data_IF_791607023495
#
_entry.id   IF_791607023495
#
_cell.length_a   1.000
_cell.length_b   1.000
_cell.length_c   1.000
_cell.angle_alpha   90.00
_cell.angle_beta   90.00
_cell.angle_gamma   90.00
#
_symmetry.space_group_name_H-M   'P 1'
#
loop_
_entity.id
_entity.type
_entity.pdbx_description
1 polymer ?
#
# COMPACT_ATOMS: atom_id res chain seq x y z
N UNK A 1 -7.31 -13.55 -2.88
CA UNK A 1 -6.70 -14.86 -4.03
C UNK A 1 -7.57 -16.25 -3.66
N UNK A 2 -7.42 -17.01 -4.79
CA UNK A 2 -8.58 -18.03 -4.74
C UNK A 2 -7.30 -19.39 -4.14
N UNK A 3 -6.24 -19.10 -4.47
CA UNK A 3 -5.40 -20.21 -4.16
C UNK A 3 -3.71 -19.25 -4.26
N UNK A 4 -1.99 -20.33 -4.22
CA UNK A 4 -1.26 -19.54 -3.86
C UNK A 4 -0.22 -19.89 -5.08
N UNK A 5 -0.96 -20.29 -6.16
CA UNK A 5 -0.51 -20.56 -7.65
C UNK A 5 0.32 -19.75 -8.12
N UNK A 6 0.56 -18.46 -7.73
CA UNK A 6 0.80 -17.22 -8.31
C UNK A 6 2.67 -17.23 -7.57
N UNK A 7 2.68 -17.83 -6.58
CA UNK A 7 3.99 -18.25 -5.85
C UNK A 7 4.83 -18.59 -6.98
N UNK A 8 4.77 -19.76 -7.86
CA UNK A 8 5.64 -20.40 -8.49
C UNK A 8 5.75 -19.44 -10.01
N UNK A 9 5.09 -18.56 -10.36
CA UNK A 9 5.32 -17.28 -11.63
C UNK A 9 6.15 -15.74 -10.92
N UNK A 10 6.27 -16.10 -9.66
CA UNK A 10 7.16 -14.55 -8.92
C UNK A 10 8.47 -14.42 -9.91
N UNK A 11 8.11 -13.86 -10.77
CA UNK A 11 9.77 -12.83 -10.90
C UNK A 11 10.67 -12.26 -10.08
N UNK A 12 10.14 -11.33 -9.43
CA UNK A 12 10.72 -10.93 -8.11
C UNK A 12 9.89 -10.14 -7.00
N UNK A 13 10.73 -10.43 -6.06
CA UNK A 13 9.92 -9.54 -4.83
C UNK A 13 10.60 -8.21 -3.87
N UNK A 14 9.78 -7.67 -3.22
CA UNK A 14 10.02 -6.64 -2.73
C UNK A 14 9.80 -5.91 -1.32
N UNK A 15 10.93 -5.99 -0.49
CA UNK A 15 10.14 -5.77 0.72
C UNK A 15 9.48 -4.56 0.53
N UNK A 16 8.43 -3.60 1.32
CA UNK A 16 7.94 -2.67 1.53
C UNK A 16 7.67 -2.20 2.54
N UNK A 17 7.93 -1.10 3.64
CA UNK A 17 7.74 -0.81 4.73
C UNK A 17 6.93 0.95 4.91
N UNK A 18 5.84 1.03 5.18
CA UNK A 18 5.79 2.77 4.86
C UNK A 18 4.51 2.75 6.14
N UNK A 19 4.90 4.48 6.50
CA UNK A 19 3.96 5.13 7.88
C UNK A 19 3.98 6.46 7.64
N UNK A 20 3.18 6.92 8.14
CA UNK A 20 2.80 8.01 8.56
C UNK A 20 3.16 8.46 10.14
N UNK A 21 4.27 9.92 9.66
CA UNK A 21 4.83 10.95 10.88
C UNK A 21 3.58 11.52 12.06
N UNK A 22 2.46 11.67 11.28
CA UNK A 22 1.66 12.92 11.92
C UNK A 22 0.21 12.43 11.60
N UNK A 23 -0.63 12.41 12.82
CA UNK A 23 -2.04 11.36 12.77
C UNK A 23 -2.93 12.16 11.21
N UNK A 24 -3.32 10.95 10.68
CA UNK A 24 -4.53 11.52 9.40
C UNK A 24 -5.77 12.32 10.60
N UNK A 25 -6.18 11.95 11.44
CA UNK A 25 -7.13 12.59 11.72
C UNK A 25 -6.63 14.03 12.52
N UNK A 26 -5.62 14.78 12.76
CA UNK A 26 -4.55 16.15 13.41
C UNK A 26 -4.76 16.54 11.49
N UNK A 27 -4.84 16.08 10.29
CA UNK A 27 -5.25 16.32 9.00
C UNK A 27 -6.69 16.62 8.84
N UNK A 28 -7.65 15.89 9.07
CA UNK A 28 -8.75 15.71 9.32
C UNK A 28 -9.75 17.17 10.11
N UNK A 29 -8.90 17.27 11.05
CA UNK A 29 -9.45 18.54 11.48
C UNK A 29 -8.93 19.95 12.11
N UNK A 30 -7.76 20.08 10.85
CA UNK A 30 -7.44 21.43 10.55
C UNK A 30 -5.77 21.71 11.63
N UNK A 31 -5.78 20.92 12.19
CA UNK A 31 -4.49 21.30 13.14
C UNK A 31 -3.16 21.22 12.58
N UNK A 32 -3.13 19.92 11.97
CA UNK A 32 -2.02 19.25 10.57
C UNK A 32 -2.33 20.17 9.03
N UNK A 33 -1.58 20.60 8.66
CA UNK A 33 -1.46 21.09 6.89
C UNK A 33 -0.81 20.28 6.14
N UNK A 34 -0.45 19.26 6.36
CA UNK A 34 0.18 18.55 5.12
C UNK A 34 0.45 16.47 6.20
N UNK A 35 0.37 16.07 5.26
CA UNK A 35 0.80 14.30 5.27
C UNK A 35 2.13 14.14 5.05
N UNK A 36 2.62 13.56 6.08
CA UNK A 36 4.02 13.03 5.81
C UNK A 36 4.30 11.96 5.98
N UNK A 37 4.78 10.75 4.92
CA UNK A 37 4.58 9.69 4.73
C UNK A 37 5.95 9.20 4.92
N UNK A 38 6.77 8.07 5.43
CA UNK A 38 7.79 7.42 5.21
C UNK A 38 7.32 6.27 4.26
N UNK A 39 8.34 5.98 3.30
CA UNK A 39 8.53 4.53 2.84
C UNK A 39 9.68 4.29 2.47
N UNK A 40 9.83 2.69 2.82
CA UNK A 40 10.99 2.06 2.27
C UNK A 40 10.63 0.68 1.10
N UNK A 41 11.11 0.99 0.19
CA UNK A 41 10.96 0.11 -0.96
C UNK A 41 12.23 -0.87 -1.58
N UNK A 42 12.49 -2.54 -0.81
CA UNK A 42 14.32 -2.68 -1.03
C UNK A 42 14.81 -1.60 -0.72
N UNK A 43 15.93 -1.56 -1.35
CA UNK A 43 17.11 -0.59 -0.90
C UNK A 43 17.19 0.87 -0.94
N UNK A 44 15.59 1.34 -1.54
CA UNK A 44 15.18 2.51 -1.55
C UNK A 44 14.63 2.97 -0.35
N UNK A 45 14.65 4.74 0.12
CA UNK A 45 13.74 4.65 0.93
C UNK A 45 13.50 6.45 0.73
N UNK A 46 12.23 6.90 0.87
CA UNK A 46 11.67 8.41 0.19
C UNK A 46 10.91 8.74 1.40
N UNK A 47 11.10 10.15 1.89
CA UNK A 47 9.82 10.98 2.70
C UNK A 47 8.96 11.82 1.54
N UNK A 48 7.52 11.68 1.68
CA UNK A 48 6.56 11.92 0.79
C UNK A 48 6.08 13.49 1.35
N UNK A 49 5.83 14.55 1.60
CA UNK A 49 4.91 15.15 1.99
C UNK A 49 3.94 15.82 0.98
N UNK A 50 2.16 16.04 1.40
CA UNK A 50 1.15 16.07 0.47
C UNK A 50 0.54 17.40 1.73
N UNK A 51 0.12 19.02 0.84
CA UNK A 51 -0.68 19.64 1.38
C UNK A 51 -1.90 19.10 1.67
N UNK A 52 -3.02 19.64 2.87
CA UNK A 52 -4.24 19.32 3.05
C UNK A 52 -4.95 21.02 2.24
N UNK A 53 -4.66 20.94 1.07
CA UNK A 53 -5.38 22.06 -0.30
C UNK A 53 -6.84 20.80 -0.18
N UNK A 54 -7.51 21.76 -0.12
CA UNK A 54 -9.20 21.48 -0.55
C UNK A 54 -9.21 22.04 -2.10
N UNK A 55 -9.47 20.99 -3.20
CA UNK A 55 -9.56 21.06 -4.71
C UNK A 55 -8.60 19.93 -5.23
N UNK A 56 -8.71 20.73 -6.90
CA UNK A 56 -7.73 19.82 -7.54
C UNK A 56 -6.27 19.99 -7.68
N UNK A 57 -5.56 20.81 -6.67
CA UNK A 57 -4.10 20.80 -6.72
C UNK A 57 -3.77 20.51 -5.83
N UNK A 58 -2.77 19.68 -5.53
CA UNK A 58 -2.26 19.71 -4.34
C UNK A 58 -0.82 19.43 -3.98
N UNK A 59 0.50 20.29 -3.48
CA UNK A 59 1.37 20.90 -3.01
C UNK A 59 1.90 18.96 -2.86
N UNK A 60 2.91 18.06 -3.78
CA UNK A 60 3.56 17.18 -3.53
C UNK A 60 4.96 17.47 -3.33
N UNK A 61 5.79 17.18 -2.24
CA UNK A 61 7.07 17.02 -2.15
C UNK A 61 7.76 15.11 -2.23
N UNK A 62 8.27 14.33 -2.77
CA UNK A 62 8.99 13.70 -2.75
C UNK A 62 10.68 13.74 -2.68
N UNK A 63 11.24 13.32 -2.01
CA UNK A 63 12.90 12.99 -1.36
C UNK A 63 12.92 11.96 -1.20
N UNK A 64 14.23 11.60 -2.33
CA UNK A 64 14.64 10.71 -1.65
C UNK A 64 15.70 10.53 -0.18
N UNK A 65 15.36 9.39 0.98
CA UNK A 65 16.30 9.44 2.21
C UNK A 65 17.20 8.00 2.07
N UNK A 66 18.39 8.10 3.45
CA UNK A 66 18.78 7.24 3.42
C UNK A 66 17.94 5.89 3.91
N UNK A 67 18.11 4.55 4.16
CA UNK A 67 17.29 3.27 4.74
C UNK A 67 17.43 3.59 5.98
N UNK A 68 18.66 3.88 6.61
CA UNK A 68 18.68 3.79 8.04
C UNK A 68 17.78 4.97 8.33
N UNK A 69 18.01 6.06 7.91
CA UNK A 69 17.27 6.97 8.44
C UNK A 69 15.64 6.46 8.39
N UNK A 70 15.16 6.15 7.23
CA UNK A 70 13.86 6.03 7.09
C UNK A 70 13.29 4.84 8.07
N UNK A 71 14.26 4.10 8.32
CA UNK A 71 13.87 2.84 9.17
C UNK A 71 13.99 3.06 10.81
N UNK A 72 14.61 4.35 11.17
CA UNK A 72 14.57 5.21 12.17
C UNK A 72 13.28 5.88 11.98
N UNK A 73 13.07 6.64 10.97
CA UNK A 73 11.64 7.86 11.03
C UNK A 73 10.07 6.37 11.07
N UNK A 74 10.46 5.45 10.50
CA UNK A 74 9.37 4.43 10.96
C UNK A 74 8.56 3.98 12.17
N UNK A 75 9.94 4.13 13.37
CA UNK A 75 9.34 3.76 14.38
C UNK A 75 8.92 4.86 15.25
N UNK A 76 8.52 6.24 14.66
CA UNK A 76 8.21 7.54 15.12
C UNK A 76 6.90 7.66 14.66
N UNK A 77 6.37 6.47 13.76
CA UNK A 77 5.05 6.71 12.97
C UNK A 77 3.99 6.53 13.92
N UNK A 78 2.97 7.14 13.60
CA UNK A 78 1.51 6.83 14.66
C UNK A 78 0.94 6.57 13.44
N UNK A 79 0.05 5.69 14.40
CA UNK A 79 -1.08 4.76 13.44
C UNK A 79 -0.03 3.35 13.32
N UNK A 80 -1.60 2.86 12.50
CA UNK A 80 -0.51 1.45 12.04
C UNK A 80 0.41 1.47 11.13
N UNK A 81 1.44 0.40 10.60
CA UNK A 81 2.76 0.57 9.75
C UNK A 81 1.85 -0.90 8.70
N UNK A 82 2.33 0.13 7.55
CA UNK A 82 2.31 -1.09 6.58
C UNK A 82 3.04 -1.88 6.42
N UNK A 83 3.75 -2.90 6.24
CA UNK A 83 4.52 -3.66 6.26
C UNK A 83 4.22 -4.86 5.17
N UNK A 84 4.99 -5.42 4.49
CA UNK A 84 4.46 -6.26 3.39
C UNK A 84 5.40 -6.59 2.24
N UNK A 85 5.66 -7.76 1.55
CA UNK A 85 6.36 -8.31 0.30
C UNK A 85 5.15 -7.90 -0.34
N UNK A 86 6.11 -7.31 -1.81
CA UNK A 86 5.18 -7.18 -3.21
C UNK A 86 5.88 -7.91 -3.80
N UNK A 87 5.42 -8.85 -4.41
CA UNK A 87 6.13 -10.00 -5.67
C UNK A 87 5.12 -9.52 -6.99
N UNK A 88 6.43 -9.69 -8.11
CA UNK A 88 5.77 -9.56 -9.40
C UNK A 88 5.08 -10.02 -10.11
N UNK A 89 4.27 -10.61 -10.41
CA UNK A 89 3.96 -11.84 -11.23
C UNK A 89 3.56 -11.25 -12.96
N UNK A 90 4.21 -12.10 -13.98
CA UNK A 90 3.63 -11.87 -15.53
C UNK A 90 2.79 -12.58 -15.80
N UNK A 91 1.21 -12.10 -16.44
CA UNK A 91 0.22 -12.91 -16.87
C UNK A 91 -0.12 -12.50 -17.90
N UNK A 92 -0.36 -13.09 -19.03
CA UNK A 92 -0.80 -12.51 -20.15
C UNK A 92 -0.19 -11.32 -20.74
N UNK A 93 0.90 -10.68 -20.56
CA UNK A 93 1.41 -9.76 -21.48
C UNK A 93 1.23 -8.45 -20.17
N UNK A 94 0.64 -8.92 -18.63
CA UNK A 94 0.61 -7.93 -17.95
C UNK A 94 1.40 -7.67 -16.75
N UNK A 95 1.65 -6.96 -16.21
CA UNK A 95 2.59 -7.28 -14.79
C UNK A 95 1.60 -6.96 -13.63
N UNK A 96 1.50 -8.10 -12.51
CA UNK A 96 0.73 -8.18 -11.46
C UNK A 96 1.35 -7.71 -10.37
N UNK A 97 1.12 -7.05 -9.59
CA UNK A 97 1.80 -6.18 -8.26
C UNK A 97 0.63 -6.91 -7.10
N UNK A 98 1.47 -8.47 -6.72
CA UNK A 98 0.63 -9.16 -5.28
C UNK A 98 1.44 -8.58 -4.22
N UNK A 99 0.78 -8.09 -3.22
CA UNK A 99 1.31 -7.42 -1.90
C UNK A 99 0.98 -8.64 -1.07
N UNK A 100 1.62 -8.84 -0.38
CA UNK A 100 1.53 -9.86 0.85
C UNK A 100 1.46 -9.87 2.22
N UNK A 101 0.97 -8.72 2.81
CA UNK A 101 1.16 -7.61 3.97
C UNK A 101 1.48 -8.99 5.52
N UNK A 102 1.78 -7.90 6.31
CA UNK A 102 2.73 -8.28 7.33
C UNK A 102 1.86 -7.74 8.49
N UNK A 103 3.08 -7.81 9.74
CA UNK A 103 2.48 -7.65 11.23
C UNK A 103 0.66 -6.93 11.67
N UNK A 104 0.61 -6.39 11.52
CA UNK A 104 -1.07 -5.78 12.23
C UNK A 104 -1.80 -6.10 10.26
N UNK A 105 -1.49 -6.13 9.58
CA UNK A 105 -2.11 -6.64 7.99
C UNK A 105 -1.50 -7.77 7.80
N UNK A 106 -0.99 -8.71 8.97
CA UNK A 106 -1.00 -10.42 8.19
C UNK A 106 -2.11 -10.81 7.87
N UNK A 107 -1.89 -11.73 6.80
CA UNK A 107 -3.63 -13.08 6.51
C UNK A 107 -4.16 -12.04 5.32
N UNK A 108 -3.80 -10.53 5.16
CA UNK A 108 -4.22 -10.00 3.78
C UNK A 108 -3.18 -10.15 2.36
N UNK A 109 -3.74 -10.54 1.61
CA UNK A 109 -3.14 -10.36 0.41
C UNK A 109 -3.77 -9.84 -1.17
N UNK A 110 -3.64 -8.96 -1.57
CA UNK A 110 -3.77 -8.25 -2.43
C UNK A 110 -3.40 -8.28 -3.82
N UNK A 111 -3.85 -8.18 -4.90
CA UNK A 111 -3.14 -8.53 -6.24
C UNK A 111 -3.85 -6.86 -6.96
N UNK A 112 -2.73 -6.57 -6.95
CA UNK A 112 -3.12 -4.89 -8.44
C UNK A 112 -2.77 -4.88 -9.52
N UNK A 113 -3.08 -4.33 -10.66
CA UNK A 113 -2.43 -4.80 -12.28
C UNK A 113 -2.58 -3.31 -12.20
N UNK A 114 -1.24 -3.00 -13.24
CA UNK A 114 -0.98 -1.67 -13.79
C UNK A 114 -1.78 -1.73 -15.18
N UNK A 115 -2.76 -0.91 -15.59
CA UNK A 115 -3.28 -1.03 -17.01
C UNK A 115 -3.22 0.12 -17.69
N UNK A 116 -2.93 0.66 -18.77
CA UNK A 116 -2.87 1.56 -19.75
C UNK A 116 -4.08 2.56 -19.77
N UNK A 117 -4.80 1.92 -19.72
CA UNK A 117 -6.18 2.47 -19.57
C UNK A 117 -7.76 1.44 -18.79
N UNK A 118 -8.46 2.66 -18.23
CA UNK A 118 -9.68 1.70 -17.50
C UNK A 118 -10.26 0.43 -18.42
N UNK A 119 -10.15 1.13 -19.76
CA UNK A 119 -11.12 -0.14 -20.70
C UNK A 119 -10.31 -0.97 -21.06
N UNK A 120 -9.36 -1.04 -20.87
CA UNK A 120 -8.19 -2.59 -21.44
C UNK A 120 -8.14 -3.61 -20.84
N UNK A 121 -9.05 -4.10 -21.91
CA UNK A 121 -9.01 -5.76 -21.67
C UNK A 121 -7.80 -6.44 -21.30
N UNK A 122 -8.34 -7.15 -20.33
CA UNK A 122 -7.04 -8.43 -20.11
C UNK A 122 -7.35 -9.49 -19.61
N UNK A 123 -6.59 -10.65 -19.32
CA UNK A 123 -7.24 -12.08 -19.18
C UNK A 123 -6.49 -12.20 -17.48
N UNK A 124 -7.95 -12.57 -16.59
CA UNK A 124 -7.71 -12.11 -15.46
C UNK A 124 -7.50 -14.02 -14.99
N UNK A 125 -6.16 -13.69 -14.39
CA UNK A 125 -5.40 -15.20 -13.50
C UNK A 125 -6.65 -15.83 -12.69
N UNK A 126 -6.42 -17.74 -12.62
CA UNK A 126 -7.25 -18.09 -12.36
C UNK A 126 -7.15 -17.75 -10.27
N UNK A 127 -5.90 -17.83 -9.99
CA UNK A 127 -5.59 -17.07 -8.72
C UNK A 127 -6.01 -15.84 -7.67
N UNK A 128 -6.67 -15.07 -9.06
CA UNK A 128 -6.74 -14.01 -8.72
C UNK A 128 -8.18 -13.90 -7.54
N UNK A 129 -8.42 -13.43 -6.39
CA UNK A 129 -9.74 -13.83 -5.92
C UNK A 129 -10.96 -12.45 -6.27
N UNK A 130 -11.86 -12.23 -5.31
CA UNK A 130 -12.65 -10.99 -5.41
C UNK A 130 -12.18 -9.81 -5.73
N UNK A 131 -12.73 -8.81 -6.97
CA UNK A 131 -12.31 -7.89 -7.09
C UNK A 131 -12.35 -6.51 -6.01
N UNK A 132 -11.75 -5.89 -5.60
CA UNK A 132 -12.03 -5.01 -4.45
C UNK A 132 -11.38 -3.59 -4.44
N UNK A 133 -11.41 -3.12 -5.99
CA UNK A 133 -11.14 -1.78 -7.11
C UNK A 133 -11.72 -0.95 -6.14
N UNK A 134 -12.49 -0.65 -5.97
CA UNK A 134 -13.62 0.56 -5.20
C UNK A 134 -13.49 0.54 -3.70
N UNK A 135 -13.32 -0.35 -3.23
CA UNK A 135 -13.51 -0.92 -1.70
C UNK A 135 -11.97 0.14 -1.22
N UNK A 136 -12.40 1.30 -0.97
CA UNK A 136 -11.61 2.27 -0.05
C UNK A 136 -10.29 1.08 0.89
N UNK A 137 -11.33 0.59 2.05
CA UNK A 137 -10.55 -0.26 3.14
C UNK A 137 -9.13 -0.91 2.92
N UNK A 138 -9.19 -1.53 1.56
CA UNK A 138 -8.01 -2.04 0.95
C UNK A 138 -6.53 -1.24 0.82
N UNK A 139 -6.96 0.50 0.85
CA UNK A 139 -6.04 1.40 -0.14
C UNK A 139 -5.04 1.56 1.38
N UNK A 140 -3.32 1.43 1.29
CA UNK A 140 -2.69 1.67 2.52
C UNK A 140 -2.98 2.17 3.36
N UNK A 141 -3.44 3.67 2.84
CA UNK A 141 -4.11 4.65 3.76
C UNK A 141 -5.26 4.02 5.03
N UNK A 142 -6.05 3.43 4.40
CA UNK A 142 -6.93 3.12 5.08
C UNK A 142 -6.56 2.03 6.32
N UNK A 143 -5.99 0.80 5.37
CA UNK A 143 -4.96 -0.17 6.23
C UNK A 143 -4.04 0.06 7.45
N UNK A 144 -3.45 1.47 7.20
CA UNK A 144 -2.52 2.53 8.16
C UNK A 144 -3.07 2.94 9.65
N UNK A 145 -4.72 3.66 9.14
CA UNK A 145 -5.66 3.83 10.42
C UNK A 145 -6.62 2.76 11.01
N UNK A 146 -6.46 1.91 10.13
CA UNK A 146 -7.53 0.89 10.46
C UNK A 146 -7.22 -0.55 10.14
N UNK A 147 -6.10 -0.97 10.55
CA UNK A 147 -5.33 -2.58 10.46
C UNK A 147 -6.38 -3.88 10.02
N UNK A 148 -5.83 -4.71 9.29
CA UNK A 148 -6.84 -5.82 9.06
C UNK A 148 -6.77 -6.39 10.24
N UNK A 149 -6.07 -6.46 11.33
CA UNK A 149 -6.58 -7.24 12.09
C UNK A 149 -7.91 -7.16 12.87
N UNK A 150 -7.63 -5.57 12.92
CA UNK A 150 -9.13 -4.55 13.28
C UNK A 150 -10.44 -5.23 12.59
N UNK A 151 -10.54 -5.91 11.30
CA UNK A 151 -11.61 -5.67 10.48
C UNK A 151 -12.78 -6.88 11.52
N UNK A 152 -13.97 -6.61 11.28
CA UNK A 152 -14.83 -7.72 11.90
C UNK A 152 -14.26 -9.30 10.33
N UNK A 153 -15.54 -10.11 10.65
CA UNK A 153 -15.43 -11.12 9.89
C UNK A 153 -15.81 -11.44 8.98
N UNK A 154 -17.22 -10.51 9.02
CA UNK A 154 -17.77 -9.97 7.43
C UNK A 154 -16.66 -9.50 6.64
N UNK A 155 -15.47 -8.71 7.17
CA UNK A 155 -15.54 -7.50 6.51
C UNK A 155 -13.81 -8.03 5.53
N UNK A 156 -13.25 -9.47 6.22
CA UNK A 156 -12.60 -10.12 5.62
C UNK A 156 -12.79 -11.38 4.55
N UNK A 157 -14.35 -11.51 4.26
CA UNK A 157 -14.49 -12.14 3.34
C UNK A 157 -14.59 -11.62 1.99
#
# INVERSE_FOLDING_TARGET
MVDDRWRSEVENSVRMAQGYLNDMAALRDGTQKASVRVRIAGDMAFLNMKSRELGHTRQEFDYPIPVHDAEALLRLCVGGLIDKTRHYVRHAGFLWEIDVFEGENAGLTVAEIELPSADTEFARPDWAGREVTDELRYYNLALAERPYAQWADEEKR
#
